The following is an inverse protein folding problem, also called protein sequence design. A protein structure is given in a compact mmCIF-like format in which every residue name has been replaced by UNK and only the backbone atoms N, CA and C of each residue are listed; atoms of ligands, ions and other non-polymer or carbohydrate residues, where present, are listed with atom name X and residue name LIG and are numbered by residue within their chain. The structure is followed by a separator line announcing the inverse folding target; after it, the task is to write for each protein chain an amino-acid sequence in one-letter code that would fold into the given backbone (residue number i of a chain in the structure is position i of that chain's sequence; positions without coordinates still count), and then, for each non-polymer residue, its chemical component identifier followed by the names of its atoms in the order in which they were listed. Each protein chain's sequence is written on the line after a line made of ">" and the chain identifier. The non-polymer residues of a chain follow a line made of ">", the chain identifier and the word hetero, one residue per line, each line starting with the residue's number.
data_IF_158063687773
#
_entry.id   IF_158063687773
#
_cell.length_a   1.000
_cell.length_b   1.000
_cell.length_c   1.000
_cell.angle_alpha   90.00
_cell.angle_beta   90.00
_cell.angle_gamma   90.00
#
_symmetry.space_group_name_H-M   'P 1'
#
loop_
_entity.id
_entity.type
_entity.pdbx_description
1 polymer ?
#
# COMPACT_ATOMS: atom_id res chain seq x y z
N UNK A 1 1.28 4.50 -1.37
CA UNK A 1 0.39 3.09 -2.60
C UNK A 1 0.57 2.27 -2.48
N UNK A 2 -0.46 0.69 -2.13
CA UNK A 2 -0.45 -0.70 -2.10
C UNK A 2 0.07 -1.29 -3.22
N UNK A 3 -0.11 -0.89 -4.23
CA UNK A 3 0.15 -1.72 -5.50
C UNK A 3 1.61 -1.37 -5.79
N UNK A 4 2.36 -0.70 -5.36
CA UNK A 4 3.94 -0.34 -5.44
C UNK A 4 4.79 -1.67 -4.80
N UNK A 5 4.06 -2.34 -4.24
CA UNK A 5 4.69 -3.46 -2.89
C UNK A 5 3.76 -4.41 -3.59
N UNK A 6 2.42 -4.63 -3.91
CA UNK A 6 2.28 -5.72 -4.77
C UNK A 6 1.43 -5.68 -5.99
N UNK A 7 2.02 -6.38 -6.62
CA UNK A 7 1.88 -6.37 -8.21
C UNK A 7 0.75 -7.77 -8.71
N UNK A 8 0.06 -7.49 -7.86
CA UNK A 8 -1.29 -8.42 -8.79
C UNK A 8 -2.31 -7.85 -9.12
N UNK A 9 -3.24 -8.29 -10.30
CA UNK A 9 -3.94 -7.11 -10.90
C UNK A 9 -5.40 -6.60 -9.51
N UNK A 10 -5.55 -7.19 -8.62
CA UNK A 10 -7.09 -6.90 -7.70
C UNK A 10 -6.04 -5.68 -7.07
N UNK A 11 -4.41 -6.09 -6.31
CA UNK A 11 -3.78 -4.75 -6.49
C UNK A 11 -3.58 -3.66 -6.65
N UNK A 12 -3.60 -3.55 -8.12
CA UNK A 12 -3.60 -2.50 -9.28
C UNK A 12 -5.07 -1.70 -8.82
N UNK A 13 -6.11 -2.49 -9.28
CA UNK A 13 -7.22 -1.81 -9.28
C UNK A 13 -7.35 -1.29 -8.17
N UNK A 14 -7.41 -1.88 -6.54
CA UNK A 14 -7.67 -1.39 -5.62
C UNK A 14 -6.97 0.18 -5.14
N UNK A 15 -5.70 0.45 -5.71
CA UNK A 15 -4.51 1.30 -5.68
C UNK A 15 -5.49 2.08 -6.64
N UNK A 16 -5.70 2.45 -7.83
CA UNK A 16 -6.74 3.23 -8.70
C UNK A 16 -8.02 3.57 -7.93
N UNK A 17 -8.52 2.76 -7.11
CA UNK A 17 -9.96 3.00 -6.82
C UNK A 17 -9.73 3.90 -5.17
N UNK A 18 -8.62 3.87 -4.31
CA UNK A 18 -8.16 4.75 -3.72
C UNK A 18 -8.21 6.23 -4.57
N UNK A 19 -7.06 6.05 -5.09
CA UNK A 19 -6.76 7.61 -5.80
C UNK A 19 -8.04 8.11 -6.32
N UNK A 20 -9.20 7.54 -6.91
CA UNK A 20 -10.26 8.52 -7.52
C UNK A 20 -11.20 8.48 -6.74
N UNK A 21 -11.13 8.29 -5.26
CA UNK A 21 -11.73 8.78 -4.09
C UNK A 21 -11.26 10.27 -3.87
N UNK A 22 -9.72 9.76 -3.65
CA UNK A 22 -9.07 11.11 -2.85
C UNK A 22 -9.02 12.24 -4.01
N UNK A 23 -9.17 12.15 -5.30
CA UNK A 23 -9.49 13.30 -6.62
C UNK A 23 -10.82 13.50 -6.19
N UNK A 24 -11.66 13.10 -5.70
CA UNK A 24 -13.51 12.98 -6.18
C UNK A 24 -13.75 13.88 -4.12
N UNK A 25 -13.10 13.44 -3.15
CA UNK A 25 -12.79 14.57 -2.13
C UNK A 25 -12.48 16.34 -2.29
N UNK A 26 -11.18 15.97 -3.17
CA UNK A 26 -10.61 17.09 -3.31
C UNK A 26 -11.40 18.45 -4.31
N UNK A 27 -12.07 17.42 -5.08
CA UNK A 27 -12.88 18.08 -6.40
C UNK A 27 -14.07 18.88 -5.12
N UNK A 28 -14.88 18.16 -4.51
CA UNK A 28 -15.86 18.40 -3.87
C UNK A 28 -15.64 19.26 -3.23
N UNK A 29 -14.11 19.68 -2.76
CA UNK A 29 -13.79 20.69 -1.62
C UNK A 29 -13.47 21.98 -1.92
N UNK A 30 -13.13 21.72 -3.20
CA UNK A 30 -12.10 23.09 -4.05
C UNK A 30 -12.41 24.43 -3.79
N UNK A 31 -13.63 24.60 -3.00
CA UNK A 31 -14.60 25.95 -2.37
C UNK A 31 -13.45 25.90 -1.23
N UNK A 32 -13.36 25.77 -0.47
CA UNK A 32 -12.80 25.69 1.05
C UNK A 32 -10.93 25.71 0.78
N UNK A 33 -10.56 26.89 1.03
CA UNK A 33 -8.58 26.59 0.80
C UNK A 33 -8.20 25.90 2.19
N UNK A 34 -8.79 26.25 3.17
CA UNK A 34 -8.49 25.70 4.33
C UNK A 34 -8.26 24.05 4.45
N UNK A 35 -9.65 23.45 4.27
CA UNK A 35 -10.03 22.26 4.01
C UNK A 35 -9.08 21.44 2.79
N UNK A 36 -8.60 22.15 1.77
CA UNK A 36 -7.76 21.43 1.10
C UNK A 36 -6.40 21.63 1.56
N UNK A 37 -5.93 22.38 2.56
CA UNK A 37 -4.40 21.93 3.33
C UNK A 37 -4.54 21.21 3.94
N UNK A 38 -5.36 21.24 5.17
CA UNK A 38 -5.67 19.57 5.81
C UNK A 38 -5.53 18.34 5.37
N UNK A 39 -6.57 18.37 4.20
CA UNK A 39 -6.37 17.39 3.46
C UNK A 39 -5.04 16.75 2.96
N UNK A 40 -4.18 17.97 2.21
CA UNK A 40 -2.94 17.40 2.10
C UNK A 40 -2.17 17.36 3.22
N UNK A 41 -2.47 17.98 4.30
CA UNK A 41 -1.53 17.69 5.42
C UNK A 41 -1.67 15.89 5.81
N UNK A 42 -2.78 15.73 5.89
CA UNK A 42 -3.41 14.24 6.05
C UNK A 42 -3.10 13.26 5.09
N UNK A 43 -2.77 13.66 4.08
CA UNK A 43 -2.72 12.42 2.86
C UNK A 43 -0.67 12.40 2.82
N UNK A 44 -0.29 13.22 3.35
CA UNK A 44 0.86 13.53 3.39
C UNK A 44 1.67 12.47 4.97
N UNK A 45 0.77 12.90 6.31
CA UNK A 45 1.31 12.33 7.26
C UNK A 45 0.76 10.53 7.01
N UNK A 46 -0.54 10.46 5.94
CA UNK A 46 -0.97 8.66 5.98
C UNK A 46 0.21 8.24 5.34
N UNK A 47 0.36 8.41 3.87
CA UNK A 47 1.89 7.89 3.18
C UNK A 47 3.03 8.05 4.02
N UNK A 48 3.37 8.67 5.05
CA UNK A 48 4.72 8.28 5.68
C UNK A 48 4.41 7.02 6.74
N UNK A 49 2.99 7.10 7.17
CA UNK A 49 2.49 5.92 8.11
C UNK A 49 2.08 4.57 7.39
N UNK A 50 1.61 4.73 6.20
CA UNK A 50 1.45 3.36 5.44
C UNK A 50 3.02 2.98 4.93
N UNK A 51 4.42 3.56 5.26
CA UNK A 51 5.69 3.02 4.60
C UNK A 51 5.93 2.33 5.41
N UNK A 52 5.69 1.84 7.00
CA UNK A 52 5.91 0.85 7.51
C UNK A 52 4.81 -0.48 7.44
N UNK A 53 3.44 -0.19 7.06
CA UNK A 53 2.84 -1.10 6.62
C UNK A 53 3.45 -1.87 5.26
N UNK A 54 3.82 -1.30 3.98
CA UNK A 54 4.43 -1.29 3.23
C UNK A 54 5.41 -2.35 3.38
N UNK A 55 6.12 -1.90 4.11
CA UNK A 55 7.69 -3.07 4.61
C UNK A 55 7.10 -3.97 5.14
N UNK A 56 6.49 -4.00 6.36
CA UNK A 56 5.61 -5.18 7.20
C UNK A 56 4.81 -6.14 5.85
N UNK A 57 4.02 -5.60 5.08
CA UNK A 57 3.74 -6.52 3.77
C UNK A 57 4.66 -6.72 3.15
N UNK A 58 5.51 -6.20 2.73
CA UNK A 58 6.56 -6.91 1.84
C UNK A 58 7.16 -8.19 2.43
N UNK A 59 7.73 -7.64 3.62
CA UNK A 59 8.44 -8.84 4.41
C UNK A 59 7.65 -10.10 4.44
N UNK A 60 6.69 -10.32 4.68
CA UNK A 60 5.20 -11.82 4.38
C UNK A 60 5.09 -11.74 3.49
N UNK A 61 5.48 -10.80 2.40
CA UNK A 61 5.35 -11.60 1.07
C UNK A 61 6.59 -12.27 0.65
N UNK A 62 7.93 -12.00 1.03
CA UNK A 62 9.11 -12.30 0.57
C UNK A 62 9.05 -13.58 1.55
N UNK A 63 8.64 -13.80 2.56
CA UNK A 63 8.75 -14.83 3.36
C UNK A 63 7.96 -16.21 2.95
N UNK A 64 7.05 -15.91 1.71
CA UNK A 64 5.52 -16.77 1.40
C UNK A 64 6.78 -16.93 0.11
N UNK A 65 7.88 -17.03 -0.23
CA UNK A 65 8.79 -17.56 -1.41
C UNK A 65 9.00 -19.46 -1.08
N UNK A 66 8.87 -20.33 -1.80
CA UNK A 66 8.49 -21.69 -1.30
C UNK A 66 10.04 -22.34 -0.86
N UNK A 67 9.67 -21.93 0.44
CA UNK A 67 11.20 -22.42 1.27
C UNK A 67 11.93 -23.60 0.17
N UNK A 68 12.90 -23.70 -0.37
CA UNK A 68 13.63 -24.82 -1.17
C UNK A 68 13.35 -25.64 -0.08
N UNK A 69 12.57 -26.95 -0.78
CA UNK A 69 12.50 -28.10 0.04
C UNK A 69 13.96 -28.20 0.80
N UNK A 70 13.96 -28.51 2.40
CA UNK A 70 15.13 -28.99 2.63
C UNK A 70 15.32 -30.96 2.72
N UNK A 71 16.65 -30.63 2.45
CA UNK A 71 16.87 -32.17 1.81
C UNK A 71 16.46 -33.10 3.09
N UNK A 72 16.31 -33.75 2.76
CA UNK A 72 15.54 -34.83 3.67
C UNK A 72 16.44 -35.32 4.85
N UNK A 73 16.54 -35.13 5.91
CA UNK A 73 17.83 -35.39 6.77
C UNK A 73 17.65 -36.89 7.23
N UNK A 74 18.30 -37.49 6.75
CA UNK A 74 17.85 -39.20 6.86
C UNK A 74 20.05 -39.81 7.41
N UNK A 75 20.26 -40.82 8.05
CA UNK A 75 21.17 -41.28 8.07
C UNK A 75 21.26 -42.76 7.66
N UNK A 76 22.43 -42.87 6.75
CA UNK A 76 22.76 -43.63 6.25
C UNK A 76 23.18 -45.04 7.45
#
# INVERSE_FOLDING_TARGET
>A
MLSSVLRSQRAVEVNIAIMRTFVQLRRLMDSNRDLRLRIEAMETRYDEQFSQVFDAIKQLVAEDKPRKAKAPIGFL
#
